data_IF_982580664145
#
_entry.id   IF_982580664145
#
_cell.length_a   1.000
_cell.length_b   1.000
_cell.length_c   1.000
_cell.angle_alpha   90.00
_cell.angle_beta   90.00
_cell.angle_gamma   90.00
#
_symmetry.space_group_name_H-M   'P 1'
#
loop_
_entity.id
_entity.type
_entity.pdbx_description
1 polymer ?
#
# COMPACT_ATOMS: atom_id res chain seq x y z
N UNK A 1 -26.31 10.11 -67.00
CA UNK A 1 -25.29 9.86 -66.19
C UNK A 1 -26.00 10.30 -64.84
N UNK A 2 -26.37 8.66 -64.23
CA UNK A 2 -26.71 8.75 -62.73
C UNK A 2 -25.84 8.13 -61.47
N UNK A 3 -24.80 9.77 -60.99
CA UNK A 3 -24.75 8.98 -59.64
C UNK A 3 -25.23 7.88 -58.52
N UNK A 4 -24.35 7.08 -57.98
CA UNK A 4 -25.09 6.63 -57.31
C UNK A 4 -23.87 6.61 -55.94
N UNK A 5 -24.63 7.45 -54.97
CA UNK A 5 -23.56 7.55 -53.49
C UNK A 5 -23.57 6.31 -52.90
N UNK A 6 -23.18 6.15 -51.84
CA UNK A 6 -22.05 4.61 -51.49
C UNK A 6 -23.16 4.61 -49.67
N UNK A 7 -23.43 3.69 -49.41
CA UNK A 7 -24.35 3.00 -48.23
C UNK A 7 -23.05 3.46 -47.06
N UNK A 8 -23.28 3.53 -46.26
CA UNK A 8 -22.33 3.63 -44.88
C UNK A 8 -23.01 2.08 -44.56
N UNK A 9 -21.93 1.28 -44.22
CA UNK A 9 -22.11 -0.37 -43.33
C UNK A 9 -22.57 0.17 -42.04
N UNK A 10 -23.64 -1.06 -41.35
CA UNK A 10 -24.59 -1.06 -40.51
C UNK A 10 -23.70 -1.37 -39.18
N UNK A 11 -23.58 -0.86 -37.77
CA UNK A 11 -22.28 -1.20 -36.94
C UNK A 11 -23.20 -2.26 -36.24
N UNK A 12 -22.62 -3.48 -36.57
CA UNK A 12 -22.77 -5.09 -35.80
C UNK A 12 -22.66 -4.04 -34.30
N UNK A 13 -23.92 -4.76 -33.58
CA UNK A 13 -23.81 -4.84 -31.89
C UNK A 13 -22.98 -5.22 -31.16
N UNK A 14 -22.04 -4.66 -30.19
CA UNK A 14 -20.73 -5.05 -29.80
C UNK A 14 -21.24 -6.16 -28.08
N UNK A 15 -21.40 -7.12 -27.98
CA UNK A 15 -21.76 -8.01 -27.26
C UNK A 15 -21.35 -7.60 -25.70
N UNK A 16 -22.58 -7.06 -25.35
CA UNK A 16 -22.41 -6.77 -23.38
C UNK A 16 -21.93 -7.69 -22.63
N UNK A 17 -20.56 -7.68 -22.29
CA UNK A 17 -20.36 -8.50 -20.91
C UNK A 17 -21.21 -8.44 -20.08
N UNK A 18 -21.35 -9.94 -19.40
CA UNK A 18 -22.97 -9.49 -18.20
C UNK A 18 -21.95 -8.98 -16.79
N UNK A 19 -22.29 -7.57 -16.58
CA UNK A 19 -22.06 -6.85 -15.67
C UNK A 19 -22.58 -8.15 -14.10
N UNK A 20 -21.15 -8.23 -13.32
CA UNK A 20 -21.75 -8.61 -11.93
C UNK A 20 -23.07 -7.82 -11.34
N UNK A 21 -23.49 -9.29 -10.70
CA UNK A 21 -24.65 -8.85 -9.99
C UNK A 21 -24.52 -7.56 -8.97
N UNK A 22 -24.62 -6.74 -9.12
CA UNK A 22 -24.58 -5.26 -8.03
C UNK A 22 -25.24 -5.38 -6.63
N UNK A 23 -24.27 -5.60 -5.79
CA UNK A 23 -24.74 -5.93 -4.22
C UNK A 23 -25.75 -4.94 -3.76
N UNK A 24 -26.79 -4.46 -3.15
CA UNK A 24 -27.30 -3.97 -2.61
C UNK A 24 -26.67 -2.56 -1.77
N UNK A 25 -27.02 -1.34 -2.00
CA UNK A 25 -26.63 -0.22 -1.22
C UNK A 25 -26.50 -0.58 0.32
N UNK A 26 -25.13 -0.61 0.46
CA UNK A 26 -24.73 -0.28 2.39
C UNK A 26 -25.91 0.53 3.01
N UNK A 27 -26.25 0.65 4.42
CA UNK A 27 -26.14 1.45 5.26
C UNK A 27 -25.06 2.31 5.32
N UNK A 28 -25.01 3.28 6.06
CA UNK A 28 -23.31 4.01 6.99
C UNK A 28 -23.63 3.13 8.01
N UNK A 29 -24.45 2.66 8.70
CA UNK A 29 -23.97 1.77 9.78
C UNK A 29 -22.98 0.91 9.66
N UNK A 30 -23.42 -0.11 8.21
CA UNK A 30 -22.74 -1.51 7.78
C UNK A 30 -21.99 -1.00 7.13
N UNK A 31 -21.69 -0.18 6.09
CA UNK A 31 -20.46 0.51 5.27
C UNK A 31 -19.49 0.73 6.48
N UNK A 32 -19.64 1.02 7.67
CA UNK A 32 -18.37 1.62 9.02
C UNK A 32 -17.91 0.03 9.10
N UNK A 33 -19.31 -1.13 9.56
CA UNK A 33 -18.76 -2.38 10.34
C UNK A 33 -17.74 -3.26 8.92
N UNK A 34 -18.23 -2.81 7.81
CA UNK A 34 -16.79 -3.37 6.37
C UNK A 34 -16.02 -2.65 6.43
N UNK A 35 -16.22 -1.04 6.45
CA UNK A 35 -14.94 -0.04 6.39
C UNK A 35 -13.63 -0.41 7.37
N UNK A 36 -13.73 -0.56 8.89
CA UNK A 36 -13.35 -0.49 9.94
C UNK A 36 -11.87 -1.03 9.41
N UNK A 37 -11.51 -1.98 8.80
CA UNK A 37 -10.51 -2.37 8.42
C UNK A 37 -9.53 -1.76 7.73
N UNK A 38 -9.82 -0.82 6.43
CA UNK A 38 -9.26 -0.21 5.85
C UNK A 38 -8.94 1.10 6.62
N UNK A 39 -9.95 1.42 7.14
CA UNK A 39 -10.03 2.87 7.99
C UNK A 39 -8.41 2.61 8.87
N UNK A 40 -8.55 1.38 10.05
CA UNK A 40 -7.02 1.53 10.34
C UNK A 40 -6.20 1.31 9.89
N UNK A 41 -5.97 0.42 9.16
CA UNK A 41 -4.80 0.38 7.89
C UNK A 41 -4.10 1.93 7.48
N UNK A 42 -5.16 2.31 6.60
CA UNK A 42 -4.51 3.92 6.49
C UNK A 42 -4.40 4.84 7.43
N UNK A 43 -4.89 4.54 8.30
CA UNK A 43 -3.80 5.13 9.72
C UNK A 43 -2.44 5.10 10.03
N UNK A 44 -2.12 3.66 9.89
CA UNK A 44 -0.74 3.38 9.59
C UNK A 44 -0.41 3.88 8.54
N UNK A 45 -0.55 3.49 7.12
CA UNK A 45 -0.30 3.72 6.19
C UNK A 45 0.24 5.51 6.48
N UNK A 46 -1.28 5.89 6.48
CA UNK A 46 -0.93 7.49 6.55
C UNK A 46 0.79 7.70 7.25
N UNK A 47 0.64 7.14 8.66
CA UNK A 47 2.04 7.57 9.17
C UNK A 47 3.33 7.28 8.40
N UNK A 48 2.89 6.32 7.88
CA UNK A 48 4.14 5.84 6.74
C UNK A 48 4.82 6.78 5.85
N UNK A 49 3.31 7.11 4.94
CA UNK A 49 3.61 8.39 3.90
C UNK A 49 4.29 9.64 4.21
N UNK A 50 3.72 9.92 5.48
CA UNK A 50 4.08 11.24 5.96
C UNK A 50 5.70 11.01 6.55
N UNK A 51 5.70 10.10 6.87
CA UNK A 51 7.65 10.03 7.29
C UNK A 51 8.48 9.82 5.71
N UNK A 52 7.96 8.85 5.33
CA UNK A 52 8.42 8.98 3.85
C UNK A 52 8.64 10.28 3.17
N UNK A 53 7.91 11.04 2.81
CA UNK A 53 7.33 12.02 3.00
C UNK A 53 9.07 13.21 2.82
N UNK A 54 8.82 13.24 4.58
CA UNK A 54 10.33 13.71 5.35
C UNK A 54 11.32 13.36 4.72
N UNK A 55 11.59 12.29 4.74
CA UNK A 55 13.12 11.35 4.41
C UNK A 55 13.13 11.57 2.89
N UNK A 56 12.70 11.40 1.60
CA UNK A 56 12.69 11.74 0.40
C UNK A 56 12.12 12.90 0.03
N UNK A 57 11.97 14.27 0.21
CA UNK A 57 12.37 15.47 0.45
C UNK A 57 13.44 15.78 0.76
N UNK A 58 13.78 15.81 2.02
CA UNK A 58 15.79 15.92 2.52
C UNK A 58 16.27 15.64 1.15
N UNK A 59 16.51 14.03 -0.09
CA UNK A 59 16.78 13.77 -0.88
C UNK A 59 16.98 14.82 -2.27
N UNK A 60 15.53 15.29 -2.24
CA UNK A 60 14.99 15.82 -3.85
C UNK A 60 15.95 17.54 -3.42
N UNK A 61 15.86 17.60 -2.04
CA UNK A 61 15.85 19.27 -1.82
C UNK A 61 17.75 19.18 -1.67
N UNK A 62 18.15 18.18 -1.30
CA UNK A 62 19.28 18.33 -0.75
C UNK A 62 19.58 18.51 0.64
N UNK A 63 18.54 19.48 1.44
CA UNK A 63 18.05 19.63 2.50
C UNK A 63 17.50 18.93 3.39
N UNK A 64 17.55 18.67 4.91
CA UNK A 64 16.81 18.41 6.49
C UNK A 64 16.08 19.19 6.58
N UNK A 65 15.02 18.53 6.85
CA UNK A 65 13.81 19.99 7.45
C UNK A 65 14.36 20.88 8.17
N UNK A 66 13.97 22.33 8.40
CA UNK A 66 14.75 23.55 9.40
C UNK A 66 14.86 22.82 11.03
N UNK A 67 15.27 23.07 11.44
CA UNK A 67 16.11 22.44 12.97
C UNK A 67 16.19 21.20 12.86
N UNK A 68 16.03 20.25 12.12
CA UNK A 68 16.37 18.70 12.47
C UNK A 68 18.21 18.81 12.41
N UNK A 69 18.37 18.03 13.37
CA UNK A 69 19.75 17.67 13.17
C UNK A 69 19.89 16.23 12.59
N UNK A 70 21.41 15.50 12.18
CA UNK A 70 21.39 14.71 11.42
C UNK A 70 21.37 13.51 12.32
N UNK A 71 21.59 13.29 13.77
CA UNK A 71 20.87 12.26 14.13
C UNK A 71 19.57 12.11 14.25
N UNK A 72 18.93 13.49 14.76
CA UNK A 72 17.25 13.17 14.54
C UNK A 72 16.90 12.54 13.11
N UNK A 73 17.23 12.86 11.87
CA UNK A 73 17.25 12.53 10.79
C UNK A 73 17.06 11.15 10.66
N UNK A 74 18.61 10.43 11.40
CA UNK A 74 19.20 9.19 11.21
C UNK A 74 17.90 8.41 11.70
N UNK A 75 17.54 8.69 13.16
CA UNK A 75 17.03 8.45 13.97
C UNK A 75 15.21 8.25 13.25
N UNK A 76 14.76 9.01 12.82
CA UNK A 76 13.52 8.80 11.80
C UNK A 76 13.54 7.88 11.02
N UNK A 77 14.38 7.83 10.37
CA UNK A 77 14.96 6.53 9.51
C UNK A 77 14.49 5.26 9.57
N UNK A 78 15.69 4.96 10.97
CA UNK A 78 15.27 4.24 11.58
C UNK A 78 14.05 3.70 12.20
N UNK A 79 13.71 4.72 12.83
CA UNK A 79 12.20 4.10 13.46
C UNK A 79 11.03 4.13 12.46
N UNK A 80 11.17 4.44 11.55
CA UNK A 80 10.03 3.89 9.93
C UNK A 80 10.58 2.46 9.92
N UNK A 81 11.75 2.00 9.68
CA UNK A 81 12.17 0.74 9.35
C UNK A 81 11.85 -0.38 10.21
N UNK A 82 11.39 -0.14 11.37
CA UNK A 82 11.48 -0.69 12.72
C UNK A 82 9.84 -0.62 12.72
N UNK A 83 8.76 0.43 12.59
CA UNK A 83 7.33 0.25 12.51
C UNK A 83 7.14 -0.09 11.46
N UNK A 84 7.80 -0.35 10.04
CA UNK A 84 7.40 -0.71 9.02
C UNK A 84 7.10 -2.20 9.06
N UNK A 85 8.23 -2.70 9.98
CA UNK A 85 8.42 -4.43 9.82
C UNK A 85 7.47 -4.79 10.74
N UNK A 86 7.51 -4.26 11.71
CA UNK A 86 6.67 -4.81 12.98
C UNK A 86 5.90 -4.94 12.46
N UNK A 87 4.84 -3.69 11.63
CA UNK A 87 3.50 -4.02 11.06
C UNK A 87 3.48 -4.78 10.05
N UNK A 88 3.65 -5.06 9.28
CA UNK A 88 4.08 -6.12 8.06
C UNK A 88 3.79 -7.40 8.80
N UNK A 89 5.14 -7.67 9.86
CA UNK A 89 4.90 -8.56 10.73
C UNK A 89 3.88 -9.15 11.49
N UNK A 90 3.26 -7.88 12.13
CA UNK A 90 1.47 -8.14 12.28
C UNK A 90 0.80 -8.76 11.03
N UNK A 91 1.14 -8.24 10.37
CA UNK A 91 -0.45 -8.73 9.40
C UNK A 91 0.40 -10.32 9.12
N UNK A 92 1.22 -10.50 8.69
CA UNK A 92 1.67 -11.53 7.69
C UNK A 92 1.28 -13.40 8.68
N UNK A 93 1.76 -12.88 10.35
CA UNK A 93 1.17 -13.61 11.63
C UNK A 93 -0.09 -13.61 12.00
N UNK A 94 -0.81 -12.56 11.56
CA UNK A 94 -1.86 -12.51 12.71
C UNK A 94 -3.27 -12.05 11.73
N UNK A 95 -2.84 -11.54 10.34
CA UNK A 95 -4.34 -10.72 10.35
C UNK A 95 -4.57 -11.65 8.53
N UNK A 96 -3.39 -11.68 7.64
CA UNK A 96 -3.53 -12.14 6.58
C UNK A 96 -3.92 -13.49 6.33
N UNK A 97 -3.26 -14.61 7.27
CA UNK A 97 -3.39 -15.89 7.40
C UNK A 97 -5.41 -16.51 7.50
N UNK A 98 -6.13 -15.04 8.48
CA UNK A 98 -7.36 -14.62 8.84
C UNK A 98 -7.80 -14.74 6.97
N UNK A 99 -7.63 -13.53 6.64
CA UNK A 99 -8.20 -12.88 5.54
C UNK A 99 -8.33 -13.88 4.23
N UNK A 100 -6.97 -14.74 3.90
CA UNK A 100 -7.24 -15.52 3.08
C UNK A 100 -7.99 -16.85 3.09
N UNK A 101 -8.51 -17.02 4.25
CA UNK A 101 -9.60 -17.86 4.31
C UNK A 101 -10.45 -17.99 3.28
N UNK A 102 -10.87 -16.74 3.17
CA UNK A 102 -12.03 -16.21 2.44
C UNK A 102 -11.75 -15.47 0.70
N UNK A 103 -11.12 -14.45 1.36
CA UNK A 103 -9.94 -13.69 0.06
C UNK A 103 -9.34 -14.28 -1.01
N UNK A 104 -9.30 -14.73 -1.77
CA UNK A 104 -8.01 -14.85 -2.76
C UNK A 104 -7.23 -13.64 -2.80
N UNK A 105 -7.50 -12.26 -2.69
CA UNK A 105 -6.66 -11.66 -2.56
C UNK A 105 -4.98 -11.55 -1.37
N UNK A 106 -5.39 -12.16 -0.44
CA UNK A 106 -4.52 -12.72 0.63
C UNK A 106 -3.93 -14.02 0.70
N UNK A 107 -4.15 -14.52 -0.25
CA UNK A 107 -3.29 -16.01 -0.15
C UNK A 107 -1.90 -16.15 -0.24
N UNK A 108 -1.35 -16.73 -0.10
CA UNK A 108 0.50 -16.62 -0.02
C UNK A 108 1.08 -16.71 -1.52
N UNK A 109 0.27 -16.50 -2.81
CA UNK A 109 1.07 -16.40 -3.89
C UNK A 109 0.33 -15.46 -4.55
N UNK A 110 0.16 -14.32 -4.07
CA UNK A 110 -0.52 -13.34 -4.29
C UNK A 110 -0.02 -11.78 -4.22
N UNK A 111 -0.09 -10.91 -5.14
CA UNK A 111 0.38 -9.20 -5.23
C UNK A 111 0.92 -8.99 -4.29
N UNK A 112 -0.36 -8.55 -2.48
CA UNK A 112 0.56 -8.16 -1.87
C UNK A 112 1.50 -7.98 -0.78
N UNK A 113 1.18 -10.17 -0.47
CA UNK A 113 2.99 -10.70 -0.30
C UNK A 113 4.01 -10.70 -0.82
N UNK A 114 3.87 -10.47 -2.41
CA UNK A 114 4.96 -10.53 -3.14
C UNK A 114 5.42 -8.74 -3.13
N UNK A 115 4.46 -7.73 -2.79
CA UNK A 115 5.12 -6.70 -2.56
C UNK A 115 5.74 -6.29 -1.23
N UNK A 116 5.45 -6.92 -0.02
CA UNK A 116 6.20 -7.20 1.56
C UNK A 116 7.39 -7.60 1.23
N UNK A 117 7.69 -8.90 0.40
CA UNK A 117 8.60 -9.57 0.36
C UNK A 117 9.93 -8.12 -0.26
N UNK A 118 9.67 -7.67 -1.33
CA UNK A 118 10.19 -6.35 -1.91
C UNK A 118 10.54 -5.31 -1.13
N UNK A 119 8.96 -4.60 -0.27
CA UNK A 119 9.52 -3.45 0.75
C UNK A 119 10.78 -4.27 1.56
N UNK A 120 10.74 -5.39 2.39
CA UNK A 120 11.46 -5.83 3.36
C UNK A 120 13.22 -5.96 2.57
N UNK A 121 13.17 -6.30 1.36
CA UNK A 121 14.42 -6.31 0.88
C UNK A 121 15.32 -4.74 0.75
N UNK A 122 14.46 -3.89 0.51
CA UNK A 122 14.46 -2.64 0.84
C UNK A 122 14.67 -1.84 2.76
N UNK A 123 13.55 -2.53 2.96
CA UNK A 123 14.10 -1.78 4.41
C UNK A 123 15.05 -2.23 4.82
N UNK A 124 15.96 -3.36 4.42
CA UNK A 124 17.04 -4.15 4.72
C UNK A 124 18.30 -3.44 4.39
N UNK A 125 17.90 -2.81 3.15
CA UNK A 125 18.98 -2.31 2.65
C UNK A 125 18.94 -0.73 3.49
N UNK A 126 17.93 -0.10 3.69
CA UNK A 126 18.00 1.29 4.09
C UNK A 126 18.11 1.05 5.85
N UNK A 127 18.09 0.16 6.34
CA UNK A 127 18.44 -0.02 7.88
C UNK A 127 19.80 -0.18 8.35
N UNK A 128 20.48 -1.06 7.26
CA UNK A 128 21.76 -1.35 7.34
C UNK A 128 22.52 -0.14 6.46
N UNK A 129 21.89 0.89 5.88
CA UNK A 129 22.29 2.00 5.37
C UNK A 129 22.49 3.32 6.68
N UNK A 130 21.34 3.37 7.53
CA UNK A 130 21.35 4.08 8.34
C UNK A 130 22.29 3.82 10.05
N UNK A 131 22.07 2.34 9.89
CA UNK A 131 22.82 1.75 11.05
C UNK A 131 24.64 2.33 10.52
N UNK A 132 25.13 2.14 9.59
CA UNK A 132 26.32 2.66 9.57
C UNK A 132 26.73 3.96 9.56
N UNK A 133 25.61 4.85 8.98
CA UNK A 133 25.50 6.09 9.21
C UNK A 133 25.54 6.97 10.88
N UNK A 134 24.91 5.59 11.71
CA UNK A 134 24.36 6.85 13.23
C UNK A 134 25.73 5.81 14.01
N UNK A 135 26.28 4.67 13.22
CA UNK A 135 27.74 4.58 14.09
C UNK A 135 29.09 4.95 13.49
N UNK A 136 28.85 5.47 12.51
CA UNK A 136 29.89 6.55 11.74
C UNK A 136 30.90 6.00 11.04
N UNK A 137 30.58 4.61 10.87
CA UNK A 137 31.01 3.78 10.02
C UNK A 137 30.95 4.79 8.19
N UNK A 138 30.05 5.42 7.71
CA UNK A 138 29.40 5.88 6.93
C UNK A 138 29.16 7.12 7.32
N UNK A 139 29.21 8.39 6.23
CA UNK A 139 28.80 9.65 6.35
C UNK A 139 27.29 9.50 5.41
N UNK A 140 26.37 10.09 6.32
CA UNK A 140 25.28 9.86 5.25
C UNK A 140 25.40 11.17 3.97
N UNK A 141 25.20 10.30 2.57
CA UNK A 141 24.67 11.07 1.74
C UNK A 141 23.34 11.47 1.38
N UNK A 142 23.26 12.31 1.05
CA UNK A 142 21.47 12.14 0.75
C UNK A 142 21.31 11.73 -0.93
N UNK A 143 22.18 11.67 -1.36
CA UNK A 143 21.90 10.94 -2.86
C UNK A 143 21.98 9.63 -3.01
N UNK A 144 23.02 9.14 -1.93
CA UNK A 144 22.94 7.35 -1.86
C UNK A 144 21.75 7.06 -0.28
N UNK A 145 21.05 7.77 0.20
CA UNK A 145 20.24 7.05 0.77
C UNK A 145 18.43 7.51 -0.40
N UNK A 146 18.80 8.19 -1.63
CA UNK A 146 18.18 8.37 -2.07
C UNK A 146 17.87 7.30 -3.25
N UNK A 147 19.00 6.72 -3.62
CA UNK A 147 18.79 5.40 -4.27
C UNK A 147 18.18 4.18 -3.42
N UNK A 148 18.58 4.18 -2.11
CA UNK A 148 18.08 2.95 -1.71
C UNK A 148 16.82 3.21 -1.54
N UNK A 149 16.06 4.41 -1.33
CA UNK A 149 14.41 4.70 -1.41
C UNK A 149 13.76 4.43 -2.59
N UNK A 150 14.69 4.86 -3.58
CA UNK A 150 13.90 4.83 -5.16
C UNK A 150 13.91 3.21 -5.55
N UNK A 151 14.81 2.36 -5.09
CA UNK A 151 14.37 0.84 -5.07
C UNK A 151 13.70 0.14 -4.72
N UNK A 152 12.72 1.04 -3.57
CA UNK A 152 11.32 0.23 -3.33
C UNK A 152 10.22 1.09 -3.35
N UNK A 153 10.55 2.46 -3.61
CA UNK A 153 9.43 3.57 -3.20
C UNK A 153 8.29 3.25 -3.90
N UNK A 154 8.04 2.62 -4.87
CA UNK A 154 6.79 2.74 -5.77
C UNK A 154 6.50 1.52 -5.56
N UNK A 155 7.32 0.06 -5.06
CA UNK A 155 6.45 -1.01 -4.66
C UNK A 155 5.43 -0.81 -3.42
N UNK A 156 5.99 0.22 -2.22
CA UNK A 156 5.74 0.90 -1.17
C UNK A 156 4.32 1.42 -1.22
N UNK A 157 4.77 2.22 -2.23
CA UNK A 157 3.24 3.16 -2.04
C UNK A 157 2.11 2.93 -2.60
N UNK A 158 2.18 1.93 -3.42
CA UNK A 158 1.57 0.71 -4.52
C UNK A 158 0.95 -0.11 -3.69
N UNK A 159 1.51 -0.67 -2.97
CA UNK A 159 0.96 -1.18 -1.40
C UNK A 159 0.12 -0.68 -1.09
N UNK A 160 0.45 0.11 -0.17
CA UNK A 160 -0.22 0.84 1.15
C UNK A 160 -1.95 1.78 0.46
N UNK A 161 -1.92 1.22 -0.84
CA UNK A 161 -3.20 1.89 -1.73
C UNK A 161 -3.75 0.69 -1.75
N UNK A 162 -3.29 -0.70 -2.14
CA UNK A 162 -3.79 -1.53 -2.73
C UNK A 162 -3.98 -2.51 -1.53
N UNK A 163 -3.52 -2.74 -0.23
CA UNK A 163 -4.17 -3.25 0.82
C UNK A 163 -5.56 -2.44 1.33
N UNK A 164 -5.54 -1.27 1.12
CA UNK A 164 -6.49 -0.56 1.68
C UNK A 164 -7.91 -0.88 1.08
N UNK A 165 -7.58 -0.77 -0.48
CA UNK A 165 -8.66 -1.34 -1.42
C UNK A 165 -9.08 -2.13 -0.87
N UNK A 166 -8.62 -3.43 -0.62
CA UNK A 166 -8.97 -4.89 -0.62
C UNK A 166 -9.60 -5.38 0.63
N UNK A 167 -9.15 -4.14 1.96
CA UNK A 167 -9.36 -4.27 2.91
C UNK A 167 -10.74 -2.65 3.04
N UNK A 168 -11.40 -2.36 1.54
CA UNK A 168 -12.62 -1.65 1.79
C UNK A 168 -13.94 -2.41 1.75
N UNK A 169 -14.76 -1.56 2.17
CA UNK A 169 -15.79 -2.19 2.76
C UNK A 169 -16.88 -3.04 1.49
N UNK A 170 -16.59 -2.53 0.63
CA UNK A 170 -17.00 -2.96 -1.31
C UNK A 170 -16.38 -4.28 -1.41
N UNK A 171 -15.13 -4.46 -1.31
CA UNK A 171 -14.65 -5.87 -1.10
C UNK A 171 -14.75 -6.70 -0.25
N UNK A 172 -14.65 -6.14 1.27
CA UNK A 172 -14.71 -7.13 2.62
C UNK A 172 -16.36 -7.60 2.55
N UNK A 173 -17.43 -7.08 2.16
CA UNK A 173 -19.17 -7.51 1.86
C UNK A 173 -18.72 -8.65 1.01
N UNK A 174 -18.06 -8.70 0.13
CA UNK A 174 -18.21 -9.89 -0.78
C UNK A 174 -17.92 -11.26 -0.40
N UNK A 175 -17.57 -11.31 0.62
CA UNK A 175 -16.48 -12.17 1.87
C UNK A 175 -16.37 -12.46 2.62
N UNK A 176 -17.65 -11.74 3.49
CA UNK A 176 -17.40 -11.34 4.65
C UNK A 176 -18.87 -11.17 5.20
N UNK A 177 -19.25 -11.69 6.13
CA UNK A 177 -20.33 -11.18 7.16
C UNK A 177 -19.89 -10.01 8.00
N UNK A 178 -21.45 -9.54 8.54
CA UNK A 178 -20.99 -8.34 9.56
C UNK A 178 -20.65 -8.60 10.53
N UNK A 179 -21.25 -9.99 11.03
CA UNK A 179 -20.92 -10.85 12.27
C UNK A 179 -19.35 -11.22 12.46
N UNK A 180 -18.79 -11.35 11.37
CA UNK A 180 -17.57 -12.04 11.10
C UNK A 180 -16.75 -10.93 11.32
N UNK A 181 -16.92 -9.99 10.18
CA UNK A 181 -16.63 -8.14 10.21
C UNK A 181 -16.38 -7.83 11.62
N UNK A 182 -17.38 -8.18 12.30
CA UNK A 182 -17.14 -7.29 14.10
C UNK A 182 -15.79 -8.39 14.86
N UNK A 183 -16.21 -9.30 14.62
CA UNK A 183 -14.86 -10.50 15.14
C UNK A 183 -13.66 -10.50 14.80
N UNK A 184 -13.16 -9.70 13.36
CA UNK A 184 -11.68 -9.49 13.04
C UNK A 184 -11.11 -9.31 13.91
N UNK A 185 -9.62 -9.88 13.86
CA UNK A 185 -8.40 -9.25 14.38
C UNK A 185 -8.11 -8.01 14.42
N UNK A 186 -7.66 -7.27 14.64
CA UNK A 186 -7.61 -5.63 14.17
C UNK A 186 -6.30 -5.59 15.47
#
# INVERSE_FOLDING_TARGET
MATTEPTLPEKTPVPTTPSEPSLPKLSQHDFRIYNRMAEHMDYFHNHFRETWNVLYAACETGKRSKGMSIRQFIALGQQFCAQLEMHHGIEERHIFPVLAKKQPAFKKELELLTQHKQIHNGLDKLTKYLDECSSGERELRLPELKEVLDGFGKVLWQHLDDEVKELGAENMRKYWTKEEMVRMPM
#
